data_IF_371286130584
#
_entry.id   IF_371286130584
#
_cell.length_a   1.000
_cell.length_b   1.000
_cell.length_c   1.000
_cell.angle_alpha   90.00
_cell.angle_beta   90.00
_cell.angle_gamma   90.00
#
_symmetry.space_group_name_H-M   'P 1'
#
loop_
_entity.id
_entity.type
_entity.pdbx_description
1 polymer ?
#
# COMPACT_ATOMS: atom_id res chain seq x y z
N UNK A 1 -6.77 -2.24 40.38
CA UNK A 1 -7.28 -1.70 38.95
C UNK A 1 -6.14 -1.44 38.08
N UNK A 2 -6.17 -2.92 37.48
CA UNK A 2 -5.21 -3.91 36.71
C UNK A 2 -4.73 -3.86 35.58
N UNK A 3 -3.39 -3.91 34.86
CA UNK A 3 -3.20 -4.55 33.66
C UNK A 3 -3.97 -4.63 32.32
N UNK A 4 -5.19 -5.32 32.55
CA UNK A 4 -6.21 -5.40 31.64
C UNK A 4 -6.69 -4.37 30.65
N UNK A 5 -6.73 -3.00 30.91
CA UNK A 5 -6.26 -2.17 29.46
C UNK A 5 -5.07 -1.84 28.93
N UNK A 6 -4.59 -2.30 29.66
CA UNK A 6 -2.81 -2.48 28.58
C UNK A 6 -2.48 -3.87 27.49
N UNK A 7 -3.28 -4.14 27.51
CA UNK A 7 -3.27 -5.34 26.20
C UNK A 7 -4.60 -5.89 25.34
N UNK A 8 -5.71 -5.03 25.21
CA UNK A 8 -6.44 -5.15 23.99
C UNK A 8 -5.78 -3.98 23.17
N UNK A 9 -5.32 -4.31 21.98
CA UNK A 9 -5.67 -3.19 21.01
C UNK A 9 -7.05 -2.78 20.59
N UNK A 10 -6.62 -1.23 20.52
CA UNK A 10 -7.72 -0.83 20.26
C UNK A 10 -8.92 -1.03 19.17
N UNK A 11 -10.11 -1.26 19.13
CA UNK A 11 -10.97 -2.20 18.01
C UNK A 11 -10.82 -1.67 16.89
N UNK A 12 -9.99 -0.43 16.70
CA UNK A 12 -9.76 0.89 15.57
C UNK A 12 -8.28 -0.02 14.78
N UNK A 13 -7.57 -0.46 15.75
CA UNK A 13 -6.26 -0.95 15.32
C UNK A 13 -6.42 -2.55 14.62
N UNK A 14 -7.50 -3.46 15.47
CA UNK A 14 -7.51 -4.66 14.88
C UNK A 14 -8.12 -4.22 14.21
N UNK A 15 -9.05 -3.74 13.71
CA UNK A 15 -10.16 -3.63 12.45
C UNK A 15 -8.77 -3.17 11.01
N UNK A 16 -7.82 -2.33 11.23
CA UNK A 16 -6.71 -1.78 10.29
C UNK A 16 -5.75 -2.89 10.38
N UNK A 17 -5.24 -3.75 11.09
CA UNK A 17 -4.65 -5.03 11.29
C UNK A 17 -5.07 -6.02 10.07
N UNK A 18 -6.49 -6.17 10.19
CA UNK A 18 -6.96 -7.13 9.28
C UNK A 18 -7.51 -6.50 7.70
N UNK A 19 -7.43 -5.31 7.35
CA UNK A 19 -8.01 -4.52 6.60
C UNK A 19 -6.41 -4.30 5.81
N UNK A 20 -5.30 -4.51 6.51
CA UNK A 20 -4.29 -4.48 6.36
C UNK A 20 -3.65 -6.17 5.00
N UNK A 21 -4.64 -6.93 5.68
CA UNK A 21 -3.97 -8.42 5.15
C UNK A 21 -5.41 -9.14 5.37
N UNK A 22 -5.92 -9.42 4.33
CA UNK A 22 -7.41 -10.16 4.45
C UNK A 22 -7.65 -10.62 3.28
N UNK A 23 -8.25 -11.95 3.81
CA UNK A 23 -8.93 -12.72 2.58
C UNK A 23 -10.25 -12.68 2.55
N UNK A 24 -11.20 -12.70 1.77
CA UNK A 24 -12.31 -12.59 1.40
C UNK A 24 -12.89 -14.49 1.12
N UNK A 25 -13.41 -15.39 1.93
CA UNK A 25 -14.42 -16.29 2.64
C UNK A 25 -15.63 -16.11 2.12
N UNK A 26 -16.44 -17.22 1.43
CA UNK A 26 -17.56 -17.17 1.06
C UNK A 26 -18.59 -17.41 -0.33
N UNK A 27 -19.76 -17.00 -0.14
CA UNK A 27 -20.65 -17.12 -0.92
C UNK A 27 -20.68 -15.94 -1.48
N UNK A 28 -21.70 -16.22 -2.66
CA UNK A 28 -22.30 -14.58 -3.61
C UNK A 28 -23.45 -13.96 -2.29
N UNK A 29 -23.95 -14.86 -1.54
CA UNK A 29 -24.74 -14.22 -0.79
C UNK A 29 -24.54 -13.82 0.56
N UNK A 30 -23.05 -14.79 1.39
CA UNK A 30 -23.12 -14.82 2.60
C UNK A 30 -21.08 -14.12 2.45
N UNK A 31 -20.30 -13.64 2.81
CA UNK A 31 -18.93 -13.26 2.90
C UNK A 31 -18.49 -12.73 3.89
N UNK A 32 -17.32 -13.21 4.38
CA UNK A 32 -16.50 -13.13 5.54
C UNK A 32 -15.31 -12.59 5.35
N UNK A 33 -14.86 -11.41 6.10
CA UNK A 33 -13.28 -10.74 5.91
C UNK A 33 -12.57 -11.66 7.39
N UNK A 34 -11.35 -12.38 7.00
CA UNK A 34 -10.84 -12.93 7.95
C UNK A 34 -9.50 -12.40 7.58
N UNK A 35 -8.39 -12.89 8.76
CA UNK A 35 -6.99 -12.57 8.22
C UNK A 35 -6.12 -13.80 7.37
N UNK A 36 -5.31 -12.92 6.88
CA UNK A 36 -4.71 -14.83 6.12
C UNK A 36 -3.74 -15.17 6.61
N UNK A 37 -3.25 -15.10 7.81
CA UNK A 37 -2.05 -15.91 8.58
C UNK A 37 -1.95 -16.11 9.91
N UNK A 38 -3.69 -15.90 10.34
CA UNK A 38 -3.70 -15.64 11.44
C UNK A 38 -5.20 -16.64 12.40
N UNK A 39 -5.81 -17.75 11.23
CA UNK A 39 -6.78 -18.50 11.31
C UNK A 39 -6.24 -19.74 11.76
N UNK A 40 -6.63 -20.75 12.26
CA UNK A 40 -6.24 -22.06 12.96
C UNK A 40 -7.09 -22.77 11.91
N UNK A 41 -6.49 -23.55 10.86
CA UNK A 41 -7.40 -24.49 9.94
C UNK A 41 -8.73 -24.64 10.29
N UNK A 42 -8.99 -25.15 11.70
CA UNK A 42 -10.41 -25.32 11.87
C UNK A 42 -11.25 -24.44 11.81
N UNK A 43 -10.75 -23.30 12.58
CA UNK A 43 -11.68 -21.74 12.31
C UNK A 43 -11.55 -21.41 10.95
N UNK A 44 -10.83 -21.59 9.57
CA UNK A 44 -11.25 -21.12 8.97
C UNK A 44 -12.38 -22.03 8.05
N UNK A 45 -12.26 -23.46 8.20
CA UNK A 45 -13.10 -24.86 8.15
C UNK A 45 -14.51 -24.39 8.79
N UNK A 46 -14.82 -24.00 10.10
CA UNK A 46 -16.05 -23.85 10.33
C UNK A 46 -16.27 -22.48 10.03
N UNK A 47 -15.69 -21.21 9.42
CA UNK A 47 -16.38 -20.02 8.75
C UNK A 47 -17.47 -21.19 7.71
N UNK A 48 -16.06 -21.61 6.56
CA UNK A 48 -16.80 -21.60 5.70
C UNK A 48 -18.09 -22.85 5.38
N UNK A 49 -17.91 -23.84 6.64
CA UNK A 49 -18.96 -24.70 7.05
C UNK A 49 -20.20 -24.11 7.27
N UNK A 50 -20.25 -23.07 8.15
CA UNK A 50 -21.38 -21.89 8.05
C UNK A 50 -22.14 -20.92 7.09
N UNK A 51 -21.17 -20.29 6.33
CA UNK A 51 -21.07 -19.70 5.50
C UNK A 51 -22.26 -20.87 4.14
N UNK A 52 -21.66 -22.47 3.74
CA UNK A 52 -22.39 -23.16 3.12
C UNK A 52 -23.44 -23.75 3.64
N UNK A 53 -23.65 -23.82 4.99
CA UNK A 53 -24.84 -24.42 5.72
C UNK A 53 -26.32 -23.54 5.80
N UNK A 54 -25.53 -22.17 5.98
CA UNK A 54 -27.25 -20.46 5.57
C UNK A 54 -27.15 -20.68 4.18
N UNK A 55 -26.08 -20.20 3.39
CA UNK A 55 -26.32 -20.51 2.02
C UNK A 55 -27.37 -21.58 1.32
N UNK A 56 -27.45 -22.74 2.01
CA UNK A 56 -28.15 -23.68 0.95
C UNK A 56 -29.02 -24.16 1.71
N UNK A 57 -29.34 -23.45 3.69
CA UNK A 57 -30.72 -23.22 4.13
C UNK A 57 -30.40 -24.99 4.66
N UNK A 58 -29.15 -25.41 4.97
CA UNK A 58 -29.22 -26.54 5.75
C UNK A 58 -29.25 -26.47 7.60
N UNK A 59 -29.94 -27.62 8.13
CA UNK A 59 -30.25 -27.44 9.52
C UNK A 59 -28.69 -27.58 9.99
N UNK A 60 -27.99 -28.40 9.14
CA UNK A 60 -26.40 -28.47 10.24
C UNK A 60 -25.25 -27.82 9.60
N UNK A 61 -24.58 -27.39 10.27
CA UNK A 61 -23.40 -27.25 9.78
C UNK A 61 -22.18 -28.19 9.88
N UNK A 62 -22.29 -28.98 10.55
CA UNK A 62 -21.39 -30.30 10.65
C UNK A 62 -21.67 -31.23 9.43
N UNK A 63 -22.78 -31.42 9.03
CA UNK A 63 -23.86 -31.88 7.66
C UNK A 63 -22.82 -30.90 6.37
N UNK A 64 -22.77 -29.79 6.70
CA UNK A 64 -22.59 -29.10 5.63
C UNK A 64 -20.74 -29.21 5.63
N UNK A 65 -20.21 -29.42 6.45
CA UNK A 65 -18.44 -29.67 6.72
C UNK A 65 -18.45 -30.64 6.20
N UNK A 66 -18.80 -31.89 6.64
CA UNK A 66 -18.58 -33.04 6.20
C UNK A 66 -18.98 -33.50 4.37
N UNK A 67 -20.03 -32.84 3.49
CA UNK A 67 -19.90 -33.11 2.49
C UNK A 67 -19.45 -32.25 1.38
N UNK A 68 -19.36 -31.03 1.81
CA UNK A 68 -18.77 -29.82 1.17
C UNK A 68 -17.64 -28.98 1.28
N UNK A 69 -17.08 -28.77 2.09
CA UNK A 69 -15.95 -28.46 2.95
C UNK A 69 -14.82 -29.44 2.54
N UNK A 70 -14.99 -30.50 2.60
CA UNK A 70 -13.21 -31.54 2.49
C UNK A 70 -12.87 -31.18 1.17
N UNK A 71 -13.58 -31.03 -0.03
CA UNK A 71 -12.91 -30.76 -1.51
C UNK A 71 -12.18 -29.08 -1.39
N UNK A 72 -12.92 -28.48 -0.52
CA UNK A 72 -12.86 -27.02 -0.86
C UNK A 72 -11.63 -26.48 -0.27
N UNK A 73 -11.50 -27.29 1.00
CA UNK A 73 -10.00 -27.26 1.54
C UNK A 73 -8.98 -27.92 0.86
N UNK A 74 -9.08 -28.97 0.16
CA UNK A 74 -7.59 -29.68 -0.09
C UNK A 74 -7.47 -29.35 -1.94
N UNK A 75 -8.06 -28.03 -2.45
CA UNK A 75 -7.74 -27.25 -3.35
C UNK A 75 -7.46 -26.08 -2.91
N UNK A 76 -6.51 -25.61 -2.15
CA UNK A 76 -6.00 -24.73 -1.10
C UNK A 76 -4.61 -24.91 -0.97
N UNK A 77 -3.80 -25.81 -0.91
CA UNK A 77 -2.61 -26.31 -0.92
C UNK A 77 -1.31 -25.00 -1.64
N UNK A 78 -1.35 -24.84 -2.33
CA UNK A 78 -0.48 -23.65 -2.46
C UNK A 78 -0.92 -21.82 -2.39
N UNK A 79 -0.73 -22.06 -0.68
CA UNK A 79 -0.46 -20.74 -0.25
C UNK A 79 0.39 -19.31 -0.16
N UNK A 80 1.18 -19.90 -1.49
CA UNK A 80 2.00 -18.82 -1.36
C UNK A 80 2.51 -18.52 -2.87
N UNK A 81 1.32 -18.55 -3.22
CA UNK A 81 1.68 -18.29 -5.04
C UNK A 81 0.52 -17.03 -5.66
N UNK A 82 -0.10 -16.65 -4.97
CA UNK A 82 -1.63 -15.65 -5.32
C UNK A 82 -0.70 -14.38 -5.57
N UNK A 83 -1.15 -13.40 -6.69
CA UNK A 83 -0.33 -12.14 -6.99
C UNK A 83 -0.33 -11.22 -6.23
N UNK A 84 -1.98 -11.77 -5.47
CA UNK A 84 -2.45 -10.70 -4.06
C UNK A 84 -1.46 -11.23 -2.88
N UNK A 85 -1.22 -12.20 -2.49
CA UNK A 85 -0.14 -12.23 -1.39
C UNK A 85 1.42 -11.22 -1.85
N UNK A 86 1.80 -11.41 -3.02
CA UNK A 86 3.13 -11.10 -3.43
C UNK A 86 2.63 -9.41 -3.22
N UNK A 87 1.82 -8.57 -3.75
CA UNK A 87 1.70 -7.53 -3.55
C UNK A 87 1.29 -6.69 -2.28
N UNK A 88 0.60 -7.78 -1.11
CA UNK A 88 0.61 -7.45 -0.33
C UNK A 88 1.93 -7.34 0.85
N UNK A 89 3.07 -8.33 0.53
CA UNK A 89 4.39 -8.61 1.31
C UNK A 89 4.90 -7.24 0.42
N UNK A 90 4.80 -6.64 -0.99
CA UNK A 90 5.57 -5.20 -1.03
C UNK A 90 4.68 -4.16 -0.33
N UNK A 91 3.61 -3.85 -0.36
CA UNK A 91 2.80 -3.05 0.75
C UNK A 91 3.80 -3.33 2.12
N UNK A 92 3.39 -4.21 2.47
CA UNK A 92 3.98 -4.20 4.09
C UNK A 92 5.61 -4.22 4.43
N UNK A 93 6.42 -4.41 3.72
CA UNK A 93 7.77 -3.65 3.08
C UNK A 93 8.04 -2.30 2.69
N UNK A 94 6.73 -2.09 2.38
CA UNK A 94 7.04 -0.47 2.09
C UNK A 94 6.41 0.51 3.15
N UNK A 95 5.85 -0.45 3.62
CA UNK A 95 5.09 0.23 5.10
C UNK A 95 6.14 0.37 6.26
N UNK A 96 6.63 -0.50 6.45
CA UNK A 96 8.18 -0.95 7.54
C UNK A 96 9.19 -0.35 7.32
N UNK A 97 9.53 -0.09 5.75
CA UNK A 97 10.20 0.74 5.65
C UNK A 97 10.10 2.33 5.97
N UNK A 98 8.82 2.77 5.72
CA UNK A 98 8.09 4.08 6.39
C UNK A 98 8.56 4.31 7.88
N UNK A 99 8.02 3.04 8.95
CA UNK A 99 8.01 3.26 9.94
C UNK A 99 9.36 3.12 10.50
N UNK A 100 10.36 2.60 9.85
CA UNK A 100 12.02 2.34 10.30
C UNK A 100 12.47 3.71 10.47
N UNK A 101 12.17 4.79 9.17
CA UNK A 101 12.63 5.19 9.18
C UNK A 101 12.32 6.93 10.12
N UNK A 102 10.85 6.65 10.46
CA UNK A 102 10.09 7.66 11.58
C UNK A 102 10.80 7.27 12.42
N UNK A 103 11.32 6.14 13.11
CA UNK A 103 11.49 5.54 14.62
C UNK A 103 13.38 5.96 14.40
N UNK A 104 13.19 6.18 13.25
CA UNK A 104 15.32 7.13 13.69
C UNK A 104 14.99 8.81 13.89
N UNK A 105 14.34 8.78 14.07
CA UNK A 105 13.85 10.19 14.66
C UNK A 105 14.78 10.52 16.11
N UNK A 106 15.59 11.37 16.27
CA UNK A 106 15.92 11.43 17.29
C UNK A 106 16.34 12.90 17.67
N UNK A 107 14.90 13.85 17.97
CA UNK A 107 15.24 15.25 18.08
C UNK A 107 16.34 15.46 19.73
N UNK A 108 16.66 14.76 20.61
CA UNK A 108 17.37 14.77 21.94
C UNK A 108 18.68 15.66 22.07
N UNK A 109 18.13 16.87 22.34
CA UNK A 109 19.90 17.95 22.51
C UNK A 109 19.87 18.61 21.16
N UNK A 110 18.61 18.56 19.89
CA UNK A 110 19.08 19.20 18.68
C UNK A 110 18.09 20.86 18.94
N UNK A 111 18.98 21.85 18.25
CA UNK A 111 18.51 22.97 17.79
C UNK A 111 16.77 22.86 17.40
N UNK A 112 15.63 24.11 18.00
CA UNK A 112 14.74 23.81 17.52
C UNK A 112 14.67 23.80 16.00
N UNK A 113 13.23 22.85 15.19
CA UNK A 113 13.44 22.86 13.77
C UNK A 113 12.58 23.74 13.64
N UNK A 114 13.13 24.74 12.33
CA UNK A 114 12.53 25.48 11.58
C UNK A 114 11.13 25.09 11.26
N UNK A 115 10.13 26.51 11.05
CA UNK A 115 8.91 25.66 10.53
C UNK A 115 9.12 25.15 9.39
N UNK A 116 9.70 25.12 8.23
CA UNK A 116 9.88 24.13 6.95
C UNK A 116 9.48 22.53 7.65
N UNK A 117 10.61 22.75 8.38
CA UNK A 117 11.24 21.10 9.25
C UNK A 117 10.59 20.46 9.75
N UNK A 118 9.40 21.20 10.77
CA UNK A 118 8.24 20.82 11.47
C UNK A 118 7.31 20.69 10.65
N UNK A 119 6.91 21.72 9.83
CA UNK A 119 5.31 21.24 8.81
C UNK A 119 5.67 20.00 7.82
N UNK A 120 7.21 19.67 7.32
CA UNK A 120 7.21 18.60 6.84
C UNK A 120 7.16 17.35 7.24
N UNK A 121 7.75 17.56 8.24
CA UNK A 121 7.73 16.05 10.09
C UNK A 121 6.07 15.74 9.52
N UNK A 122 5.06 16.74 10.11
CA UNK A 122 3.65 16.11 10.60
C UNK A 122 2.80 15.84 9.07
N UNK A 123 3.34 16.43 7.97
CA UNK A 123 2.31 16.09 7.03
C UNK A 123 3.23 14.53 6.38
N UNK A 124 4.58 14.64 6.51
CA UNK A 124 5.16 12.87 6.36
C UNK A 124 4.34 12.04 7.72
N UNK A 125 4.66 11.72 8.32
CA UNK A 125 4.28 11.43 9.46
C UNK A 125 3.28 10.54 9.31
N UNK A 126 1.76 11.09 8.50
CA UNK A 126 0.58 10.95 8.50
C UNK A 126 0.61 9.97 7.34
N UNK A 127 1.89 10.12 6.82
CA UNK A 127 1.54 9.47 5.06
C UNK A 127 1.49 7.99 5.54
N UNK A 128 1.21 7.45 6.39
CA UNK A 128 1.49 5.87 6.70
C UNK A 128 -0.09 5.26 6.31
N UNK A 129 -0.75 6.47 6.93
CA UNK A 129 -2.07 6.55 6.79
C UNK A 129 -2.67 6.66 5.61
N UNK A 130 -2.01 7.15 4.34
CA UNK A 130 -2.42 7.21 3.29
C UNK A 130 -1.87 6.64 2.57
N UNK A 131 -0.99 6.05 2.89
CA UNK A 131 -0.06 4.42 2.17
C UNK A 131 -1.14 3.14 2.76
N UNK A 132 -1.75 3.20 3.58
CA UNK A 132 -2.41 2.11 3.78
C UNK A 132 -4.03 2.68 3.14
N UNK A 133 -4.28 4.02 3.12
CA UNK A 133 -5.39 3.75 2.28
C UNK A 133 -6.09 3.76 0.69
N UNK A 134 -4.16 3.76 0.17
CA UNK A 134 -4.00 3.63 -1.07
C UNK A 134 -3.91 1.76 -1.50
N UNK A 135 -3.47 1.61 -0.44
CA UNK A 135 -3.02 -0.15 -0.40
C UNK A 135 -4.95 -0.85 0.04
N UNK A 136 -5.39 -0.42 0.41
CA UNK A 136 -6.90 -1.12 0.90
C UNK A 136 -7.70 -0.69 -0.29
N UNK A 137 -7.91 0.49 -1.14
CA UNK A 137 -8.50 0.35 -2.27
C UNK A 137 -7.74 -0.25 -3.63
N UNK A 138 -6.94 -0.83 -3.48
CA UNK A 138 -6.14 -1.83 -4.23
C UNK A 138 -6.19 -3.17 -3.92
N UNK A 139 -5.78 -3.13 -2.83
CA UNK A 139 -6.38 -4.81 -2.23
C UNK A 139 -8.03 -5.34 -2.48
N UNK A 140 -8.92 -3.82 -2.58
CA UNK A 140 -10.38 -4.08 -3.35
C UNK A 140 -10.54 -4.36 -4.56
N UNK A 141 -9.78 -4.07 -5.30
CA UNK A 141 -9.57 -3.96 -7.22
C UNK A 141 -10.11 -2.62 -7.04
N UNK A 142 -10.45 -1.75 -6.53
CA UNK A 142 -10.85 -0.04 -6.74
C UNK A 142 -9.61 0.90 -7.30
N UNK A 143 -8.89 0.13 -8.88
CA UNK A 143 -7.92 1.05 -8.65
C UNK A 143 -8.06 2.60 -8.92
N UNK A 144 -8.74 3.18 -9.51
CA UNK A 144 -8.90 4.65 -9.99
C UNK A 144 -8.46 5.07 -8.99
N UNK A 145 -9.08 4.84 -7.34
CA UNK A 145 -9.38 5.74 -5.95
C UNK A 145 -8.63 5.30 -5.54
N UNK A 146 -7.32 3.76 -5.48
CA UNK A 146 -5.97 3.16 -5.49
C UNK A 146 -5.28 4.72 -5.96
N UNK A 147 -4.96 4.69 -6.96
CA UNK A 147 -4.05 5.71 -7.99
C UNK A 147 -4.56 7.67 -7.61
N UNK A 148 -5.98 7.60 -7.30
CA UNK A 148 -6.06 8.92 -6.67
C UNK A 148 -5.23 9.58 -5.04
N UNK A 149 -5.51 8.20 -4.38
CA UNK A 149 -5.00 8.48 -2.81
C UNK A 149 -3.29 8.31 -3.66
N UNK A 150 -2.85 7.74 -3.71
CA UNK A 150 -1.29 7.30 -4.31
C UNK A 150 -1.07 8.78 -4.74
N UNK A 151 -1.62 9.06 -5.89
CA UNK A 151 -1.21 10.81 -6.35
C UNK A 151 -1.43 11.79 -4.91
N UNK A 152 -2.38 11.62 -4.28
CA UNK A 152 -2.34 12.59 -3.06
C UNK A 152 -0.83 12.20 -2.45
N UNK A 153 -1.10 11.13 -1.94
CA UNK A 153 0.30 10.81 -1.64
C UNK A 153 1.58 11.37 -2.08
N UNK A 154 2.22 11.49 -2.97
CA UNK A 154 3.18 12.33 -4.12
C UNK A 154 2.82 13.59 -3.78
N UNK A 155 1.73 14.28 -4.07
CA UNK A 155 1.33 15.68 -3.69
C UNK A 155 1.89 15.96 -2.76
N UNK A 156 1.63 15.26 -1.38
CA UNK A 156 1.69 15.57 -0.17
C UNK A 156 3.54 15.65 0.39
N UNK A 157 4.18 14.48 -0.16
CA UNK A 157 5.17 14.41 -1.01
C UNK A 157 6.02 15.22 -0.77
N UNK A 158 5.22 15.83 -1.80
CA UNK A 158 6.09 17.38 -2.81
C UNK A 158 6.30 18.44 -2.12
N UNK A 159 5.01 18.80 -1.44
CA UNK A 159 4.87 20.02 -0.54
C UNK A 159 5.63 19.15 0.63
N UNK A 160 5.99 18.51 1.34
CA UNK A 160 6.89 18.69 2.31
C UNK A 160 8.47 18.38 2.32
N UNK A 161 8.57 18.36 0.47
CA UNK A 161 10.16 18.77 0.07
C UNK A 161 10.34 20.73 0.09
N UNK A 162 8.86 21.06 -0.82
CA UNK A 162 9.23 22.25 -0.83
C UNK A 162 9.45 23.37 0.63
N UNK A 163 8.52 22.72 1.93
CA UNK A 163 8.43 23.06 2.93
C UNK A 163 9.92 22.99 3.97
N UNK A 164 10.53 21.74 3.87
CA UNK A 164 11.69 22.04 4.53
C UNK A 164 12.65 23.10 4.13
N UNK A 165 12.50 23.54 2.84
CA UNK A 165 13.73 24.55 2.69
C UNK A 165 12.71 25.89 2.83
N UNK A 166 12.04 26.05 3.54
CA UNK A 166 11.68 27.35 3.96
C UNK A 166 12.14 27.47 5.48
N UNK A 167 12.34 28.75 5.54
CA UNK A 167 12.21 28.85 7.34
C UNK A 167 11.75 29.82 7.75
N UNK A 168 10.31 30.39 6.87
CA UNK A 168 9.46 31.67 7.15
C UNK A 168 7.61 31.07 6.78
N UNK A 169 7.21 31.22 7.99
CA UNK A 169 5.88 30.68 7.95
C UNK A 169 5.20 31.03 7.08
N UNK A 170 5.13 32.14 6.88
CA UNK A 170 4.35 32.93 5.89
C UNK A 170 5.21 32.53 4.74
N UNK A 171 6.15 31.84 4.15
CA UNK A 171 6.03 30.96 2.99
C UNK A 171 5.99 29.54 2.79
N UNK A 172 5.55 29.15 3.95
CA UNK A 172 5.36 27.77 4.71
C UNK A 172 3.82 27.62 3.99
N UNK A 173 2.78 28.94 4.39
CA UNK A 173 1.55 29.06 4.36
C UNK A 173 1.06 29.08 2.72
N UNK A 174 2.18 29.38 1.94
CA UNK A 174 2.24 29.85 0.61
C UNK A 174 2.27 29.20 0.01
N UNK A 175 2.69 27.93 0.06
CA UNK A 175 2.97 26.15 -1.13
C UNK A 175 1.72 26.08 -1.58
N UNK A 176 1.20 25.80 -2.58
CA UNK A 176 0.49 25.34 -3.59
C UNK A 176 2.12 24.04 -4.30
N UNK A 177 0.33 23.31 -3.83
CA UNK A 177 0.92 21.68 -3.53
C UNK A 177 1.02 21.39 -4.90
N UNK A 178 0.41 21.73 -6.13
CA UNK A 178 0.27 21.49 -7.48
C UNK A 178 1.86 22.39 -8.01
N UNK A 179 2.25 22.92 -7.52
CA UNK A 179 3.71 23.28 -8.01
C UNK A 179 4.59 22.91 -7.33
N UNK A 180 4.57 22.50 -6.54
CA UNK A 180 5.43 21.72 -5.17
C UNK A 180 6.04 20.48 -6.08
N UNK A 181 5.23 19.82 -6.79
CA UNK A 181 5.58 18.32 -7.39
C UNK A 181 6.71 19.11 -8.45
N UNK A 182 6.77 19.94 -9.15
CA UNK A 182 7.56 20.81 -9.81
C UNK A 182 9.31 20.76 -9.55
N UNK A 183 8.94 21.02 -8.67
CA UNK A 183 10.34 21.41 -7.56
C UNK A 183 11.37 20.04 -7.31
N UNK A 184 10.22 18.93 -6.35
CA UNK A 184 10.71 17.76 -6.46
C UNK A 184 11.22 17.16 -7.54
N UNK A 185 10.65 17.13 -9.06
CA UNK A 185 10.55 16.76 -10.03
C UNK A 185 12.42 17.30 -10.36
N UNK A 186 12.43 17.96 -9.93
CA UNK A 186 13.99 19.01 -10.47
C UNK A 186 15.09 18.32 -9.74
N UNK A 187 15.03 17.46 -8.52
CA UNK A 187 15.59 16.96 -7.45
C UNK A 187 15.23 15.14 -7.54
N UNK A 188 14.38 15.06 -8.23
CA UNK A 188 14.22 13.64 -8.17
C UNK A 188 13.63 13.38 -9.72
N UNK A 189 13.88 13.22 -10.90
CA UNK A 189 13.51 13.29 -12.01
C UNK A 189 12.30 12.08 -12.39
N UNK A 190 12.42 10.83 -11.92
CA UNK A 190 11.39 9.72 -12.09
C UNK A 190 10.40 10.20 -11.15
N UNK A 191 10.37 10.88 -10.15
CA UNK A 191 9.07 11.27 -9.57
C UNK A 191 7.85 12.27 -10.51
N UNK A 192 8.16 13.07 -11.15
CA UNK A 192 7.32 13.09 -12.71
C UNK A 192 6.84 12.59 -13.36
N UNK A 193 7.36 11.38 -14.01
CA UNK A 193 6.68 10.02 -14.38
C UNK A 193 5.72 9.55 -13.72
N UNK A 194 6.00 9.55 -12.04
CA UNK A 194 5.14 8.88 -11.27
C UNK A 194 3.79 9.44 -11.49
N UNK A 195 4.15 11.22 -11.35
CA UNK A 195 2.97 12.10 -11.01
C UNK A 195 1.81 12.05 -12.73
N UNK A 196 2.63 11.82 -13.88
CA UNK A 196 2.14 11.68 -14.74
C UNK A 196 1.40 10.44 -15.06
N UNK A 197 1.91 9.36 -14.51
CA UNK A 197 1.64 8.22 -14.63
C UNK A 197 -0.03 8.37 -14.18
N UNK A 198 0.05 8.77 -12.60
CA UNK A 198 -0.72 9.30 -11.97
C UNK A 198 -2.10 9.57 -12.20
N UNK A 199 -1.48 10.67 -12.64
CA UNK A 199 -2.72 11.73 -12.66
C UNK A 199 -3.07 11.26 -14.32
N UNK A 200 -2.76 10.62 -15.39
CA UNK A 200 -3.78 9.82 -16.40
C UNK A 200 -4.32 8.81 -15.95
N UNK A 201 -4.11 8.14 -14.66
CA UNK A 201 -4.92 7.01 -14.41
C UNK A 201 -6.08 7.84 -13.33
N UNK A 202 -5.99 9.21 -13.05
CA UNK A 202 -7.24 9.47 -11.97
C UNK A 202 -7.97 9.91 -12.87
N UNK A 203 -7.94 10.21 -14.03
CA UNK A 203 -8.88 10.80 -14.48
C UNK A 203 -9.83 10.03 -15.80
N UNK A 204 -11.14 10.06 -15.69
CA UNK A 204 -11.85 9.26 -16.71
C UNK A 204 -12.42 9.90 -17.79
N UNK A 205 -10.90 10.18 -18.81
CA UNK A 205 -11.24 10.61 -20.29
C UNK A 205 -11.64 9.50 -21.36
N UNK A 206 -11.75 9.78 -22.24
CA UNK A 206 -12.72 8.86 -23.12
C UNK A 206 -11.92 7.68 -23.42
N UNK A 207 -9.93 7.48 -23.34
CA UNK A 207 -9.36 6.55 -24.30
C UNK A 207 -8.98 5.68 -22.43
N UNK A 208 -9.43 6.01 -21.34
CA UNK A 208 -9.53 5.75 -20.48
C UNK A 208 -10.42 4.55 -19.74
N UNK A 209 -11.66 5.19 -20.71
CA UNK A 209 -13.10 4.10 -20.90
C UNK A 209 -12.70 3.06 -20.73
N UNK A 210 -12.16 2.28 -22.19
CA UNK A 210 -11.86 1.06 -21.96
C UNK A 210 -11.82 0.33 -21.46
N UNK A 211 -10.78 0.57 -20.64
CA UNK A 211 -10.03 -0.04 -19.51
C UNK A 211 -11.48 -0.57 -17.98
N UNK A 212 -12.90 0.15 -18.74
CA UNK A 212 -14.21 -0.74 -17.79
C UNK A 212 -14.98 -1.21 -18.30
N UNK A 213 -14.66 -1.65 -19.74
CA UNK A 213 -15.70 -2.15 -20.76
C UNK A 213 -15.07 -3.34 -21.30
N UNK A 214 -15.85 -4.40 -20.99
CA UNK A 214 -15.50 -5.82 -21.47
C UNK A 214 -16.88 -6.21 -22.37
N UNK A 215 -16.84 -6.63 -23.32
CA UNK A 215 -17.83 -7.20 -24.00
C UNK A 215 -17.41 -9.25 -23.75
N UNK A 216 -18.93 -9.55 -23.49
CA UNK A 216 -19.42 -10.86 -22.91
C UNK A 216 -20.30 -11.37 -23.37
N UNK A 217 -20.40 -12.10 -24.25
CA UNK A 217 -22.01 -12.55 -25.26
C UNK A 217 -22.28 -11.96 -25.74
N UNK A 218 -22.18 -10.60 -26.53
CA UNK A 218 -22.12 -9.40 -27.17
C UNK A 218 -22.88 -8.68 -26.59
N UNK A 219 -22.53 -8.35 -24.91
CA UNK A 219 -22.87 -7.47 -23.98
C UNK A 219 -21.56 -6.63 -23.63
N UNK A 220 -22.08 -5.41 -23.30
CA UNK A 220 -20.92 -4.68 -22.37
C UNK A 220 -21.16 -4.91 -20.97
N UNK A 221 -19.96 -5.20 -20.67
CA UNK A 221 -19.67 -5.43 -19.31
C UNK A 221 -19.26 -4.71 -18.63
N UNK A 222 -19.87 -3.76 -17.61
CA UNK A 222 -18.63 -2.96 -17.05
C UNK A 222 -18.15 -3.52 -15.68
N UNK A 223 -16.78 -3.57 -15.86
CA UNK A 223 -15.28 -3.71 -14.38
C UNK A 223 -15.57 -3.23 -13.46
N UNK A 224 -16.09 -3.02 -12.52
CA UNK A 224 -15.85 -2.42 -11.60
C UNK A 224 -14.73 -2.57 -10.53
N UNK A 225 -13.74 -4.01 -10.64
CA UNK A 225 -12.72 -4.10 -10.61
C UNK A 225 -11.74 -4.78 -11.06
N UNK A 226 -10.64 -4.15 -11.22
CA UNK A 226 -9.72 -4.80 -11.54
C UNK A 226 -8.30 -4.53 -11.62
N UNK A 227 -7.78 -6.16 -10.95
CA UNK A 227 -6.47 -6.69 -10.10
C UNK A 227 -5.29 -6.33 -10.77
N UNK A 228 -4.34 -5.22 -10.68
CA UNK A 228 -3.33 -5.32 -11.61
C UNK A 228 -2.15 -5.05 -10.38
N UNK A 229 -1.81 -5.81 -9.84
CA UNK A 229 -1.06 -6.30 -8.38
C UNK A 229 0.71 -5.90 -9.06
N UNK A 230 1.18 -6.40 -10.39
CA UNK A 230 2.32 -5.28 -10.40
C UNK A 230 2.05 -3.60 -10.39
N UNK A 231 1.42 -3.24 -11.15
CA UNK A 231 1.69 -2.01 -11.11
C UNK A 231 1.15 -1.23 -9.50
N UNK A 232 0.45 -2.00 -8.68
CA UNK A 232 -0.08 -1.64 -7.66
C UNK A 232 1.68 -1.60 -6.57
N UNK A 233 2.60 -2.20 -6.84
CA UNK A 233 3.31 -2.92 -5.99
C UNK A 233 4.23 -1.89 -6.58
N UNK A 234 4.66 -1.56 -7.63
CA UNK A 234 5.49 -0.69 -8.22
C UNK A 234 5.00 1.03 -7.47
N UNK A 235 3.95 1.56 -7.55
CA UNK A 235 2.93 2.68 -7.34
C UNK A 235 3.55 2.60 -6.11
N UNK A 236 3.01 1.81 -5.10
CA UNK A 236 3.39 2.20 -3.87
C UNK A 236 4.61 1.71 -2.88
N UNK A 237 5.77 1.06 -3.60
CA UNK A 237 6.81 0.90 -3.38
C UNK A 237 7.76 2.04 -4.10
N UNK A 238 7.45 2.95 -4.85
CA UNK A 238 8.34 4.14 -5.19
C UNK A 238 8.11 5.27 -4.26
N UNK A 239 6.55 5.10 -3.82
CA UNK A 239 5.87 6.15 -2.69
C UNK A 239 6.66 6.04 -1.68
N UNK A 240 6.63 5.14 -1.02
CA UNK A 240 7.78 4.69 -0.12
C UNK A 240 9.15 5.28 -0.10
N UNK A 241 9.80 4.74 -1.52
CA UNK A 241 10.91 5.50 -1.90
C UNK A 241 11.56 6.95 -2.01
N UNK A 242 9.95 7.92 -2.52
CA UNK A 242 10.20 8.95 -2.28
C UNK A 242 9.83 9.41 -0.96
N UNK A 243 9.40 9.29 -0.17
CA UNK A 243 9.00 9.11 1.28
C UNK A 243 10.33 9.18 2.01
N UNK A 244 10.84 8.19 1.43
CA UNK A 244 12.08 7.72 2.58
C UNK A 244 13.18 8.83 2.19
N UNK A 245 13.31 9.49 0.94
CA UNK A 245 14.76 10.26 0.49
C UNK A 245 13.82 11.72 1.26
N UNK A 246 12.56 12.34 0.93
CA UNK A 246 12.38 13.45 1.57
C UNK A 246 12.20 13.42 2.73
N UNK A 247 11.90 12.36 3.99
CA UNK A 247 11.83 12.47 5.22
C UNK A 247 13.09 12.55 5.63
N UNK A 248 14.26 12.02 5.44
CA UNK A 248 15.95 12.34 4.99
C UNK A 248 16.74 13.46 5.01
N UNK A 249 16.40 14.09 4.00
CA UNK A 249 16.08 15.52 3.70
C UNK A 249 15.67 16.51 4.31
N UNK A 250 14.65 16.54 4.43
CA UNK A 250 13.87 17.56 5.78
C UNK A 250 14.41 16.91 7.11
N UNK A 251 14.91 15.60 7.58
CA UNK A 251 14.81 15.80 9.41
C UNK A 251 16.59 15.09 9.11
N UNK A 252 17.38 15.66 8.42
CA UNK A 252 19.03 15.18 8.21
C UNK A 252 19.63 15.42 9.19
N UNK A 253 19.31 16.22 10.20
CA UNK A 253 20.04 17.14 11.13
C UNK A 253 19.90 16.28 12.87
N UNK A 254 18.39 15.71 12.37
CA UNK A 254 17.51 14.89 13.25
C UNK A 254 17.78 14.07 13.00
N UNK A 255 18.21 13.12 12.31
CA UNK A 255 18.47 11.54 11.91
C UNK A 255 19.78 11.16 13.09
N UNK A 256 19.87 10.25 13.58
CA UNK A 256 20.91 9.11 13.56
C UNK A 256 21.98 8.78 12.75
N UNK A 257 21.49 8.67 11.53
CA UNK A 257 21.66 7.58 9.99
C UNK A 257 20.97 8.04 9.25
N UNK A 258 21.57 8.08 8.20
CA UNK A 258 20.55 8.07 6.92
C UNK A 258 20.86 7.11 5.69
N UNK A 259 19.98 6.62 5.08
CA UNK A 259 20.26 5.64 4.07
C UNK A 259 19.85 5.60 2.51
N UNK A 260 18.76 6.60 2.61
CA UNK A 260 18.50 7.13 1.26
C UNK A 260 19.41 8.51 0.37
N UNK A 261 19.68 9.11 1.58
CA UNK A 261 20.35 10.25 1.29
C UNK A 261 21.47 10.50 1.49
N UNK A 262 22.93 11.42 0.73
CA UNK A 262 23.70 12.05 1.26
C UNK A 262 24.24 13.47 1.15
N UNK A 263 24.88 13.83 1.58
CA UNK A 263 25.08 15.66 2.09
C UNK A 263 26.33 15.61 1.45
N UNK A 264 26.56 16.33 0.65
CA UNK A 264 28.07 16.53 -0.14
C UNK A 264 28.14 18.11 -0.12
N UNK A 265 29.25 19.13 0.03
CA UNK A 265 29.50 20.30 -0.27
C UNK A 265 28.26 21.12 -0.13
N UNK A 266 27.46 21.09 0.77
CA UNK A 266 26.22 21.55 1.02
C UNK A 266 25.11 21.74 0.21
N UNK A 267 25.20 19.95 -0.71
CA UNK A 267 24.23 19.71 -1.50
C UNK A 267 23.30 18.35 -1.04
N UNK A 268 22.71 18.32 -1.03
CA UNK A 268 21.66 17.04 -1.02
C UNK A 268 21.36 15.97 -2.35
N UNK A 269 21.56 14.77 -1.83
CA UNK A 269 21.39 13.84 -3.30
C UNK A 269 20.79 12.48 -2.70
N UNK A 270 20.01 11.74 -3.62
CA UNK A 270 19.52 10.69 -3.46
C UNK A 270 20.85 9.62 -3.90
N UNK A 271 21.04 8.50 -2.77
CA UNK A 271 21.61 7.73 -2.85
C UNK A 271 21.53 6.12 -3.91
N UNK A 272 22.29 6.39 -5.39
CA UNK A 272 21.96 5.06 -5.93
C UNK A 272 21.86 3.82 -5.79
N UNK A 273 22.49 3.69 -4.65
CA UNK A 273 22.49 2.41 -4.01
C UNK A 273 21.92 2.24 -2.94
N UNK A 274 21.00 3.09 -2.41
CA UNK A 274 20.16 3.20 -1.43
C UNK A 274 19.46 1.64 -1.14
N UNK A 275 19.40 1.14 0.23
CA UNK A 275 19.08 -0.41 0.49
C UNK A 275 17.65 -1.07 0.13
N UNK A 276 16.87 0.19 -0.09
CA UNK A 276 15.33 0.58 -0.16
C UNK A 276 14.85 -0.08 -1.80
N UNK A 277 15.88 0.36 -2.62
CA UNK A 277 15.52 0.03 -3.76
C UNK A 277 15.88 -1.12 -4.45
N UNK A 278 17.32 -2.42 -3.52
CA UNK A 278 16.96 -3.62 -3.69
C UNK A 278 15.64 -4.42 -3.23
N UNK A 279 14.76 -3.78 -2.32
CA UNK A 279 13.32 -4.29 -1.44
C UNK A 279 12.35 -3.87 -3.30
N UNK A 280 12.20 -2.59 -4.06
CA UNK A 280 12.13 -2.62 -4.81
C UNK A 280 12.08 -3.75 -6.14
N UNK A 281 13.36 -3.88 -6.38
CA UNK A 281 13.39 -4.93 -7.58
C UNK A 281 13.31 -6.31 -7.03
N UNK A 282 13.10 -6.53 -6.07
CA UNK A 282 13.04 -8.03 -5.49
C UNK A 282 11.60 -8.22 -5.31
N UNK A 283 11.01 -7.13 -4.53
CA UNK A 283 9.14 -7.37 -5.24
C UNK A 283 8.54 -7.15 -6.29
N UNK A 284 9.02 -6.57 -7.55
CA UNK A 284 9.00 -6.18 -8.66
C UNK A 284 9.12 -7.65 -9.40
N UNK A 285 10.24 -8.18 -9.47
CA UNK A 285 10.22 -9.23 -9.86
C UNK A 285 9.70 -10.98 -9.70
N UNK A 286 9.59 -10.91 -8.01
CA UNK A 286 8.73 -11.64 -7.78
C UNK A 286 7.51 -11.51 -8.15
N UNK A 287 6.84 -10.56 -8.09
CA UNK A 287 5.48 -10.67 -8.76
C UNK A 287 5.68 -10.33 -9.43
N UNK A 288 6.24 -10.42 -10.81
CA UNK A 288 6.56 -10.53 -12.29
C UNK A 288 6.45 -12.23 -12.75
N UNK A 289 7.59 -12.87 -12.11
CA UNK A 289 7.78 -14.33 -12.03
C UNK A 289 6.11 -15.16 -11.61
N UNK A 290 5.49 -14.62 -10.55
CA UNK A 290 4.25 -15.30 -10.49
C UNK A 290 3.17 -15.44 -11.44
N UNK A 291 3.45 -14.12 -12.25
CA UNK A 291 2.07 -13.80 -13.20
C UNK A 291 2.55 -14.20 -14.49
N UNK A 292 4.10 -14.51 -15.01
CA UNK A 292 3.91 -15.29 -15.51
C UNK A 292 4.07 -16.98 -15.84
N UNK A 293 4.19 -17.46 -14.35
CA UNK A 293 4.03 -19.06 -14.38
C UNK A 293 1.98 -19.42 -14.26
N UNK A 294 1.82 -18.45 -14.11
CA UNK A 294 -0.12 -18.62 -14.01
C UNK A 294 -0.27 -18.72 -15.63
N UNK A 295 0.26 -18.02 -16.44
CA UNK A 295 -0.18 -17.99 -17.56
C UNK A 295 0.53 -19.31 -18.48
N UNK A 296 1.09 -20.05 -17.96
CA UNK A 296 1.06 -21.29 -18.71
C UNK A 296 0.71 -22.72 -17.56
N UNK A 297 -0.33 -22.74 -17.56
CA UNK A 297 -0.66 -24.43 -17.04
C UNK A 297 -1.34 -25.45 -18.23
N UNK A 298 -1.79 -24.86 -19.57
CA UNK A 298 -2.35 -25.55 -20.35
C UNK A 298 -1.57 -25.62 -21.66
N UNK A 299 0.00 -26.19 -21.46
CA UNK A 299 0.57 -26.53 -22.82
C UNK A 299 1.40 -28.27 -22.63
N UNK A 300 0.34 -29.06 -22.14
CA UNK A 300 0.78 -30.24 -22.31
C UNK A 300 -0.52 -31.45 -22.89
#
# INVERSE_FOLDING_TARGET
MMLKELLEPSPGKMVRDLLEDFEIVGTINEIVLKKRYQSWPTFTENIYAAIVASTLRLSSIDYARSQYCKRILDDEDEPDSSLSLKYVNAYKSAKDYMEKLIDRLSPEGKDEPSYGIFGASLVLERLQSTLFGAHLMYSLGNRYEGHAVSRLMLEQIAWAYEAFTLDDLDKVKKIVTTKAISKLTKFIPWCGRLYGFLSQKTHIDYENHIEFLRTENGKNVILHGQAAHYEYAQVILCLADLFGIVWEMSQFHYLKETEAVQFRKGIYSARENRPFRKTIEHHLLDIEKTANKNIQPDAE
#
